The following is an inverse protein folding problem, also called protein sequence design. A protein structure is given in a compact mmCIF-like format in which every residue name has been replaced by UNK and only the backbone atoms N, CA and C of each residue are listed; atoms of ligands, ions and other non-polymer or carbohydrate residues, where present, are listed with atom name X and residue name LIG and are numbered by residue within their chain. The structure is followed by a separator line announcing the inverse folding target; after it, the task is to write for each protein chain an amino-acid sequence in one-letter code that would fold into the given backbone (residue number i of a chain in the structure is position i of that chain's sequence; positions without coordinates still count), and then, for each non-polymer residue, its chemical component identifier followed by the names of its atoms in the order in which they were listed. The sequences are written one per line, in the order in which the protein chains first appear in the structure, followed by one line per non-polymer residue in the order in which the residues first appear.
data_IF_511875587289
#
_entry.id   IF_511875587289
#
_cell.length_a   1.000
_cell.length_b   1.000
_cell.length_c   1.000
_cell.angle_alpha   90.00
_cell.angle_beta   90.00
_cell.angle_gamma   90.00
#
_symmetry.space_group_name_H-M   'P 1'
#
loop_
_entity.id
_entity.type
_entity.pdbx_description
1 polymer ?
#
# COMPACT_ATOMS: atom_id res chain seq x y z
N UNK A 1 16.71 1.16 6.53
CA UNK A 1 17.81 0.55 5.48
C UNK A 1 17.68 -0.57 5.49
N UNK A 2 17.57 -1.77 5.81
CA UNK A 2 17.17 -3.04 5.77
C UNK A 2 16.93 -3.32 4.38
N UNK A 3 15.20 -3.12 4.77
CA UNK A 3 14.20 -3.20 3.72
C UNK A 3 14.83 -2.80 2.14
N UNK A 4 15.15 -1.64 1.95
CA UNK A 4 15.62 -1.30 1.10
C UNK A 4 17.17 -1.50 0.53
N UNK A 5 17.87 -2.01 1.06
CA UNK A 5 19.50 -2.47 0.95
C UNK A 5 18.78 -4.07 0.31
N UNK A 6 18.46 -4.61 1.19
CA UNK A 6 17.94 -5.90 0.47
C UNK A 6 17.10 -5.92 -1.19
N UNK A 7 16.02 -5.07 -1.21
CA UNK A 7 15.64 -4.50 -2.37
C UNK A 7 16.57 -4.26 -3.49
N UNK A 8 17.41 -3.76 -2.86
CA UNK A 8 18.65 -3.34 -4.25
C UNK A 8 19.70 -4.32 -4.44
N UNK A 9 19.93 -5.24 -3.75
CA UNK A 9 20.72 -6.47 -3.86
C UNK A 9 19.79 -7.62 -4.55
N UNK A 10 18.15 -7.76 -4.65
CA UNK A 10 17.51 -8.30 -5.38
C UNK A 10 17.61 -8.29 -5.94
N UNK A 11 17.75 -6.87 -6.99
CA UNK A 11 17.16 -5.99 -8.08
C UNK A 11 18.28 -6.37 -8.74
N UNK A 12 19.40 -6.03 -8.43
CA UNK A 12 20.95 -6.34 -8.77
C UNK A 12 21.01 -7.85 -9.07
N UNK A 13 20.98 -8.33 -8.64
CA UNK A 13 20.76 -9.95 -9.05
C UNK A 13 19.65 -10.42 -9.82
N UNK A 14 18.95 -9.87 -10.41
CA UNK A 14 17.84 -10.37 -11.24
C UNK A 14 17.85 -9.33 -13.25
N UNK A 15 17.39 -9.69 -14.25
CA UNK A 15 17.83 -9.03 -14.79
C UNK A 15 16.49 -7.88 -14.87
N UNK A 16 16.70 -6.96 -14.88
CA UNK A 16 15.69 -5.82 -15.07
C UNK A 16 15.91 -4.67 -16.31
N UNK A 17 14.69 -4.11 -17.21
CA UNK A 17 15.01 -3.42 -18.50
C UNK A 17 15.65 -2.40 -18.18
N UNK A 18 16.82 -2.17 -18.93
CA UNK A 18 18.06 -1.16 -19.05
C UNK A 18 17.55 -0.19 -19.25
N UNK A 19 15.47 0.24 -19.21
CA UNK A 19 15.06 1.63 -19.26
C UNK A 19 14.47 1.79 -17.92
N UNK A 20 14.34 0.82 -17.48
CA UNK A 20 13.79 1.32 -16.19
C UNK A 20 14.63 1.90 -15.21
N UNK A 21 13.85 3.33 -15.01
CA UNK A 21 14.28 3.90 -13.41
C UNK A 21 13.70 3.39 -12.73
N UNK A 22 14.73 3.74 -10.99
CA UNK A 22 14.68 2.95 -10.06
C UNK A 22 14.81 4.12 -8.82
N UNK A 23 13.87 4.16 -7.97
CA UNK A 23 14.34 5.39 -7.14
C UNK A 23 13.87 4.75 -5.78
N UNK A 24 14.44 4.52 -5.04
CA UNK A 24 13.87 4.00 -3.11
C UNK A 24 13.75 5.29 -2.51
N UNK A 25 12.91 5.65 -1.92
CA UNK A 25 12.48 6.25 -0.61
C UNK A 25 12.66 5.94 0.57
N UNK A 26 13.57 6.00 1.39
CA UNK A 26 13.29 5.80 3.26
C UNK A 26 12.63 6.82 3.74
N UNK A 27 11.32 6.67 3.68
CA UNK A 27 10.22 7.50 4.25
C UNK A 27 8.62 6.79 4.55
N UNK A 28 7.88 7.03 5.42
CA UNK A 28 6.83 6.34 5.31
C UNK A 28 5.44 7.04 4.00
N UNK A 29 4.34 6.21 3.65
CA UNK A 29 4.10 6.58 2.38
C UNK A 29 3.40 7.66 2.44
N UNK A 30 2.88 8.13 3.25
CA UNK A 30 2.39 9.43 3.52
C UNK A 30 2.56 10.35 3.27
N UNK A 31 4.39 10.57 3.85
CA UNK A 31 5.10 11.48 3.46
C UNK A 31 5.88 11.74 2.26
N UNK A 32 6.09 10.31 1.60
CA UNK A 32 6.42 10.45 0.44
C UNK A 32 5.63 10.39 -0.90
N UNK A 33 4.36 10.37 -0.47
CA UNK A 33 3.52 11.05 -1.45
C UNK A 33 2.96 12.16 -1.56
N UNK A 34 3.19 12.93 -0.32
CA UNK A 34 2.36 14.28 0.20
C UNK A 34 3.80 14.89 -0.32
N UNK A 35 5.03 14.90 -0.35
CA UNK A 35 6.76 15.34 -0.76
C UNK A 35 7.46 15.18 -1.77
N UNK A 36 7.61 14.00 -1.83
CA UNK A 36 8.68 13.57 -2.68
C UNK A 36 8.26 13.46 -4.33
N UNK A 37 6.87 12.86 -4.22
CA UNK A 37 5.74 12.35 -5.56
C UNK A 37 4.74 13.35 -5.57
N UNK A 38 4.84 14.65 -4.84
CA UNK A 38 3.92 15.77 -5.28
C UNK A 38 3.42 16.03 -6.43
N UNK A 39 3.95 15.78 -7.24
CA UNK A 39 3.93 16.14 -8.68
C UNK A 39 4.50 15.17 -9.87
N UNK A 40 4.02 14.11 -9.03
CA UNK A 40 3.71 12.74 -10.06
C UNK A 40 2.48 12.06 -10.16
N UNK A 41 2.39 11.86 -11.49
CA UNK A 41 1.23 10.94 -11.88
C UNK A 41 1.20 9.23 -11.77
N UNK A 42 0.44 8.34 -10.95
CA UNK A 42 0.95 7.23 -10.73
C UNK A 42 0.03 6.32 -11.23
N UNK A 43 -0.01 5.34 -12.04
CA UNK A 43 -0.69 4.49 -12.37
C UNK A 43 -0.88 2.81 -11.58
N UNK A 44 -0.12 2.86 -10.90
CA UNK A 44 -0.19 1.14 -9.95
C UNK A 44 0.43 1.85 -8.90
N UNK A 45 -0.14 1.95 -7.60
CA UNK A 45 0.52 1.94 -6.30
C UNK A 45 -0.04 0.39 -5.71
N UNK A 46 1.18 -0.19 -4.77
CA UNK A 46 0.97 -1.35 -4.19
C UNK A 46 1.33 -0.88 -2.66
N UNK A 47 0.29 -1.21 -1.36
CA UNK A 47 0.17 -1.58 -0.40
C UNK A 47 0.43 -2.96 0.09
N UNK A 48 1.47 -3.30 0.98
CA UNK A 48 1.71 -4.14 2.03
C UNK A 48 1.68 -3.71 3.23
N UNK A 49 0.35 -3.81 4.26
CA UNK A 49 0.27 -3.41 5.65
C UNK A 49 1.44 -4.37 6.68
N UNK A 50 1.32 -3.66 7.45
CA UNK A 50 2.19 -4.81 8.68
C UNK A 50 3.61 -3.90 8.55
N UNK A 51 4.61 -5.21 9.41
CA UNK A 51 6.17 -4.42 9.63
C UNK A 51 6.66 -5.34 8.86
N UNK A 52 8.13 -5.36 8.68
CA UNK A 52 8.95 -6.03 8.14
C UNK A 52 9.16 -7.47 8.25
N UNK A 53 9.20 -8.64 8.08
CA UNK A 53 9.24 -9.86 8.45
C UNK A 53 10.93 -10.33 9.02
N UNK A 54 11.12 -10.03 9.76
CA UNK A 54 12.51 -10.32 10.75
C UNK A 54 12.85 -9.08 10.77
N UNK A 55 12.39 -7.87 10.86
CA UNK A 55 12.66 -7.09 11.09
C UNK A 55 12.28 -6.18 12.33
N UNK A 56 11.83 -5.03 12.64
CA UNK A 56 12.17 -4.41 13.95
C UNK A 56 10.36 -4.01 13.71
N UNK A 57 9.97 -4.77 14.76
CA UNK A 57 8.41 -4.54 14.73
C UNK A 57 7.41 -3.66 15.46
N UNK A 58 8.30 -2.35 16.06
CA UNK A 58 7.98 -1.41 15.88
C UNK A 58 7.41 -0.20 14.89
N UNK A 59 8.64 -1.04 13.47
CA UNK A 59 8.41 -0.29 12.78
C UNK A 59 7.23 -0.85 11.67
N UNK A 60 5.98 -0.28 11.95
CA UNK A 60 4.70 -0.74 11.15
C UNK A 60 4.04 0.11 10.92
N UNK A 61 3.75 -0.44 9.86
CA UNK A 61 2.07 0.94 9.39
C UNK A 61 1.30 1.18 10.54
N UNK A 62 0.63 2.25 10.70
CA UNK A 62 -0.31 2.80 11.57
C UNK A 62 -1.86 3.50 10.28
N UNK A 63 -2.77 2.88 10.99
CA UNK A 63 -3.99 3.39 10.07
C UNK A 63 -3.90 4.75 9.21
N UNK A 64 -3.66 5.72 10.68
CA UNK A 64 -3.77 6.70 10.63
C UNK A 64 -3.20 7.57 9.26
N UNK A 65 -1.56 6.74 9.19
CA UNK A 65 -0.57 6.91 8.12
C UNK A 65 -1.33 6.46 6.62
N UNK A 66 -1.60 5.04 7.00
CA UNK A 66 -2.21 4.47 5.78
C UNK A 66 -3.31 5.06 5.00
N UNK A 67 -4.25 5.64 5.53
CA UNK A 67 -5.02 6.22 4.98
C UNK A 67 -4.77 7.91 4.35
N UNK A 68 -3.93 8.41 5.27
CA UNK A 68 -3.31 9.79 4.44
C UNK A 68 -2.66 9.21 3.32
N UNK A 69 -1.41 8.54 3.32
CA UNK A 69 -1.31 7.84 1.86
C UNK A 69 -2.51 7.23 0.65
N UNK A 70 -3.16 6.92 1.38
CA UNK A 70 -3.96 6.35 0.24
C UNK A 70 -4.93 7.81 -0.31
N UNK A 71 -5.81 9.19 0.45
CA UNK A 71 -6.21 9.86 0.35
C UNK A 71 -4.95 10.36 -0.72
N UNK A 72 -3.52 10.78 -0.71
CA UNK A 72 -2.96 11.81 -1.52
C UNK A 72 -2.33 10.82 -2.40
N UNK A 73 -2.79 9.21 -2.65
CA UNK A 73 -2.77 8.40 -3.71
C UNK A 73 -3.95 8.71 -4.63
N UNK A 74 -4.89 8.26 -4.24
CA UNK A 74 -5.98 8.78 -4.77
C UNK A 74 -5.80 9.73 -6.28
N UNK A 75 -5.47 11.09 -5.35
CA UNK A 75 -5.23 12.81 -6.23
C UNK A 75 -4.56 11.97 -7.73
N UNK A 76 -3.38 11.90 -7.06
CA UNK A 76 -2.46 11.18 -7.88
C UNK A 76 -2.52 10.21 -8.50
N UNK A 77 -3.37 9.33 -8.51
CA UNK A 77 -3.76 8.23 -9.88
C UNK A 77 -4.13 8.87 -10.66
N UNK A 78 -3.42 7.97 -12.11
CA UNK A 78 -4.11 8.38 -13.52
C UNK A 78 -5.27 8.02 -13.56
N UNK A 79 -6.06 8.45 -14.77
CA UNK A 79 -7.21 7.45 -15.26
C UNK A 79 -7.20 6.00 -15.48
N UNK A 80 -8.17 5.80 -15.04
CA UNK A 80 -8.38 4.23 -15.26
C UNK A 80 -6.79 3.15 -13.94
N UNK A 81 -5.87 4.26 -13.20
CA UNK A 81 -5.40 3.78 -13.02
C UNK A 81 -5.52 3.01 -11.34
N UNK A 82 -4.93 1.68 -10.69
CA UNK A 82 -5.05 1.01 -9.82
C UNK A 82 -4.62 1.42 -8.48
N UNK A 83 -4.85 0.97 -7.26
CA UNK A 83 -4.03 1.24 -5.95
C UNK A 83 -4.62 -0.88 -5.40
N UNK A 84 -3.56 -1.06 -5.43
CA UNK A 84 -3.97 -2.30 -3.83
C UNK A 84 -3.41 -2.23 -3.27
N UNK A 85 -4.25 -3.23 -1.95
CA UNK A 85 -3.44 -3.14 -0.96
C UNK A 85 -3.62 -4.77 -0.08
N UNK A 86 -2.98 -4.62 0.51
CA UNK A 86 -2.59 -6.05 1.17
C UNK A 86 -2.51 -5.86 2.77
N UNK A 87 -3.89 -6.35 3.92
CA UNK A 87 -4.04 -6.19 4.77
C UNK A 87 -3.84 -7.25 5.43
N UNK A 88 -3.08 -7.04 6.68
CA UNK A 88 -2.63 -8.50 7.65
C UNK A 88 -3.54 -8.69 8.88
N UNK A 89 -5.21 -8.86 9.03
CA UNK A 89 -5.26 -9.19 10.39
C UNK A 89 -4.87 -9.69 11.59
N UNK A 90 -3.95 -10.54 11.40
CA UNK A 90 -3.27 -11.71 12.16
C UNK A 90 -3.08 -10.80 13.71
N UNK A 91 -3.10 -9.38 14.24
CA UNK A 91 -2.83 -8.77 15.26
C UNK A 91 -3.87 -8.06 15.70
N UNK A 92 -4.11 -7.85 16.93
CA UNK A 92 -4.97 -6.75 17.21
C UNK A 92 -4.76 -5.10 16.23
N UNK A 93 -3.45 -4.75 16.21
CA UNK A 93 -3.34 -3.58 15.68
C UNK A 93 -3.33 -3.86 13.99
N UNK A 94 -2.96 -4.84 13.59
CA UNK A 94 -3.39 -5.17 12.59
C UNK A 94 -4.84 -5.39 11.64
N UNK A 95 -5.47 -5.93 12.24
CA UNK A 95 -7.14 -6.25 12.56
C UNK A 95 -7.52 -4.32 12.72
N UNK A 96 -7.08 -3.87 13.41
CA UNK A 96 -7.70 -2.29 13.43
C UNK A 96 -7.53 -1.44 12.53
N UNK A 97 -6.46 -1.47 11.74
CA UNK A 97 -5.96 -1.09 10.57
C UNK A 97 -6.99 -1.41 9.80
N UNK A 98 -6.79 -2.88 9.33
CA UNK A 98 -7.56 -2.88 8.12
C UNK A 98 -9.35 -2.78 8.76
N UNK A 99 -10.23 -2.72 9.79
CA UNK A 99 -11.38 -2.18 10.10
C UNK A 99 -11.48 -0.76 9.05
N UNK A 100 -10.46 0.29 9.90
CA UNK A 100 -10.76 1.72 9.41
C UNK A 100 -10.30 1.57 8.19
N UNK A 101 -9.48 0.88 7.46
CA UNK A 101 -8.97 0.91 6.00
C UNK A 101 -10.62 0.39 5.37
N UNK A 102 -11.23 -0.66 6.34
CA UNK A 102 -12.53 -0.68 5.15
C UNK A 102 -13.62 0.18 5.09
N UNK A 103 -13.95 0.67 6.63
CA UNK A 103 -14.70 1.46 6.64
C UNK A 103 -14.72 3.18 5.97
N UNK A 104 -13.31 3.09 5.69
CA UNK A 104 -12.79 4.22 4.99
C UNK A 104 -13.08 4.47 3.48
N UNK A 105 -12.59 3.09 2.79
CA UNK A 105 -12.70 2.67 1.47
C UNK A 105 -14.36 2.45 0.72
N UNK A 106 -15.14 2.16 2.02
CA UNK A 106 -16.34 1.98 1.95
C UNK A 106 -17.40 3.29 1.64
N UNK A 107 -16.78 4.47 2.28
CA UNK A 107 -17.55 5.51 1.79
C UNK A 107 -16.81 6.46 0.51
N UNK A 108 -15.57 5.88 0.31
CA UNK A 108 -15.82 6.73 -1.11
C UNK A 108 -16.10 6.92 -2.55
N UNK A 109 -16.83 7.99 -2.70
CA UNK A 109 -17.76 8.24 -3.89
C UNK A 109 -17.61 7.21 -5.30
N UNK A 110 -18.47 6.48 -5.41
CA UNK A 110 -18.38 5.09 -6.60
C UNK A 110 -18.44 5.56 -8.18
N UNK A 111 -18.43 7.11 -8.27
CA UNK A 111 -18.28 7.97 -9.25
C UNK A 111 -16.97 7.80 -9.53
N UNK A 112 -16.16 8.01 -8.93
CA UNK A 112 -14.76 8.75 -9.17
C UNK A 112 -14.24 7.11 -8.92
N UNK A 113 -14.28 6.38 -8.10
CA UNK A 113 -13.71 4.78 -7.54
C UNK A 113 -14.61 3.76 -8.01
N UNK A 114 -13.96 3.20 -8.04
CA UNK A 114 -14.03 1.14 -7.93
C UNK A 114 -13.49 0.87 -7.15
N UNK A 115 -14.32 0.28 -5.84
CA UNK A 115 -13.96 -0.39 -4.56
C UNK A 115 -14.20 -1.71 -4.55
N UNK A 116 -12.95 -3.12 -4.72
CA UNK A 116 -13.53 -4.01 -4.88
C UNK A 116 -12.21 -4.63 -3.41
N UNK A 117 -13.01 -5.79 -2.58
CA UNK A 117 -12.62 -6.88 -1.37
C UNK A 117 -12.39 -7.95 -1.80
N UNK A 118 -11.36 -8.64 -1.41
CA UNK A 118 -11.24 -9.76 -1.47
C UNK A 118 -10.73 -10.50 -0.42
N UNK A 119 -11.63 -11.54 0.69
CA UNK A 119 -10.84 -11.54 1.48
C UNK A 119 -11.46 -13.50 0.97
N UNK A 120 -10.56 -14.00 1.60
CA UNK A 120 -10.89 -15.92 2.38
C UNK A 120 -11.88 -16.02 2.98
N UNK A 121 -12.81 -17.21 2.68
CA UNK A 121 -14.02 -17.55 2.99
C UNK A 121 -13.75 -18.42 4.11
N UNK A 122 -12.94 -19.37 4.15
CA UNK A 122 -12.92 -20.48 5.15
C UNK A 122 -11.08 -20.83 5.64
N UNK A 123 -10.66 -20.11 5.92
CA UNK A 123 -9.65 -19.74 6.55
C UNK A 123 -9.73 -18.72 7.94
N UNK A 124 -9.25 -19.82 9.43
CA UNK A 124 -10.00 -19.12 10.27
C UNK A 124 -9.01 -18.08 11.17
N UNK A 125 -7.73 -18.14 10.89
CA UNK A 125 -6.54 -17.50 11.91
C UNK A 125 -6.43 -16.00 11.24
N UNK A 126 -7.52 -15.43 10.32
CA UNK A 126 -7.52 -13.71 10.31
C UNK A 126 -6.32 -13.56 9.24
N UNK A 127 -6.90 -14.44 7.60
CA UNK A 127 -5.73 -13.94 6.86
C UNK A 127 -5.86 -13.09 6.30
N UNK A 128 -4.90 -12.79 5.30
CA UNK A 128 -4.70 -11.15 4.69
C UNK A 128 -6.10 -11.44 3.82
N UNK A 129 -6.37 -10.23 3.67
CA UNK A 129 -7.38 -8.99 3.19
C UNK A 129 -6.99 -8.77 1.50
N UNK A 130 -7.42 -8.23 0.44
CA UNK A 130 -6.87 -7.73 -0.46
C UNK A 130 -7.79 -6.74 -0.86
N UNK A 131 -7.78 -5.56 -0.99
CA UNK A 131 -8.65 -4.54 -1.44
C UNK A 131 -8.07 -4.07 -2.59
N UNK A 132 -8.85 -3.39 -3.43
CA UNK A 132 -8.49 -2.72 -5.27
C UNK A 132 -9.45 -1.45 -5.27
N UNK A 133 -8.67 -0.91 -5.56
CA UNK A 133 -9.25 0.71 -5.87
C UNK A 133 -9.14 0.72 -7.29
N UNK A 134 -9.35 1.04 -7.94
CA UNK A 134 -9.25 2.10 -9.55
C UNK A 134 -10.12 3.24 -9.46
N UNK A 135 -9.78 4.26 -10.29
CA UNK A 135 -10.17 5.74 -10.67
C UNK A 135 -10.59 5.48 -11.49
N UNK A 136 -11.92 5.93 -12.34
CA UNK A 136 -12.65 6.21 -13.18
C UNK A 136 -12.58 7.31 -14.09
#
# INVERSE_FOLDING_TARGET
MKAINSSQELLQSNDIAQDVSLTFIHDSHDRALANQLKDEVIDLMIFNLGYLPGGDHQVITKPHQTIDAINEGLEKLSKSGVITIVAYPGTTEGFEEMQMLKSYLSDLEQKLYNVCHWHPMNQINNPPELFILQKR
#
